data_IF_108709365548
#
_entry.id   IF_108709365548
#
_cell.length_a   1.000
_cell.length_b   1.000
_cell.length_c   1.000
_cell.angle_alpha   90.00
_cell.angle_beta   90.00
_cell.angle_gamma   90.00
#
_symmetry.space_group_name_H-M   'P 1'
#
loop_
_entity.id
_entity.type
_entity.pdbx_description
1 polymer ?
#
# COMPACT_ATOMS: atom_id res chain seq x y z
N UNK A 1 18.90 -20.21 -17.52
CA UNK A 1 17.42 -20.05 -17.83
C UNK A 1 16.88 -19.50 -16.66
N UNK A 2 16.04 -18.10 -16.99
CA UNK A 2 15.94 -17.13 -15.58
C UNK A 2 14.92 -17.45 -14.86
N UNK A 3 15.44 -17.45 -13.33
CA UNK A 3 15.10 -18.33 -12.43
C UNK A 3 13.81 -17.33 -11.61
N UNK A 4 12.84 -16.89 -11.86
CA UNK A 4 11.93 -16.11 -11.47
C UNK A 4 10.90 -17.08 -11.00
N UNK A 5 10.89 -16.08 -9.61
CA UNK A 5 9.52 -16.61 -8.77
C UNK A 5 8.53 -15.75 -7.99
N UNK A 6 7.27 -15.90 -7.95
CA UNK A 6 5.93 -15.59 -7.21
C UNK A 6 6.31 -15.70 -6.01
N UNK A 7 5.92 -14.84 -5.14
CA UNK A 7 5.70 -14.30 -3.76
C UNK A 7 4.91 -13.93 -3.50
N UNK A 8 4.02 -14.31 -2.31
CA UNK A 8 3.20 -13.27 -1.87
C UNK A 8 3.10 -12.35 -0.26
N UNK A 9 2.85 -11.55 -0.45
CA UNK A 9 3.19 -10.88 0.94
C UNK A 9 2.67 -11.37 1.77
N UNK A 10 3.74 -11.83 3.16
CA UNK A 10 3.46 -11.91 4.48
C UNK A 10 2.19 -11.23 5.30
N UNK A 11 1.03 -11.51 5.66
CA UNK A 11 0.36 -10.45 6.51
C UNK A 11 0.76 -10.18 7.55
N UNK A 12 1.78 -11.17 8.14
CA UNK A 12 2.26 -10.76 9.58
C UNK A 12 3.69 -9.83 9.28
N UNK A 13 4.56 -9.61 8.47
CA UNK A 13 5.59 -8.85 7.94
C UNK A 13 5.80 -8.10 7.15
N UNK A 14 4.60 -7.53 7.04
CA UNK A 14 4.10 -6.26 6.19
C UNK A 14 4.07 -4.75 6.52
N UNK A 15 3.98 -3.73 6.01
CA UNK A 15 3.44 -1.95 6.56
C UNK A 15 3.16 -1.81 5.30
N UNK A 16 2.19 -1.11 5.03
CA UNK A 16 1.36 -0.11 4.14
C UNK A 16 1.80 1.25 4.98
N UNK A 17 2.34 2.30 4.71
CA UNK A 17 2.61 3.30 5.63
C UNK A 17 2.27 4.52 4.55
N UNK A 18 2.11 5.84 4.94
CA UNK A 18 2.12 7.51 3.99
C UNK A 18 2.71 8.59 5.41
N UNK A 19 2.81 9.32 4.96
CA UNK A 19 3.31 10.25 5.32
C UNK A 19 2.55 11.55 4.67
N UNK A 20 1.93 12.58 5.58
CA UNK A 20 1.29 13.69 4.98
C UNK A 20 1.72 14.70 5.65
N UNK A 21 2.10 16.17 5.28
CA UNK A 21 2.01 17.18 5.71
C UNK A 21 1.33 18.16 6.29
N UNK A 22 1.24 18.12 7.41
CA UNK A 22 0.19 19.02 8.25
C UNK A 22 0.59 20.14 8.11
N UNK A 23 0.38 21.61 7.37
CA UNK A 23 0.12 23.12 7.51
C UNK A 23 1.70 23.18 7.58
N UNK A 24 2.36 22.55 6.54
CA UNK A 24 3.95 22.65 6.68
C UNK A 24 4.60 22.35 7.49
N UNK A 25 4.29 21.87 9.19
CA UNK A 25 5.56 22.03 10.30
C UNK A 25 5.21 20.69 10.77
N UNK A 26 4.31 19.90 10.33
CA UNK A 26 4.11 18.22 11.01
C UNK A 26 4.19 17.15 10.11
N UNK A 27 4.97 16.63 10.17
CA UNK A 27 4.95 15.03 8.95
C UNK A 27 3.59 14.04 10.10
N UNK A 28 2.31 14.63 9.28
CA UNK A 28 1.42 12.96 10.26
C UNK A 28 1.62 11.96 9.12
N UNK A 29 2.20 10.41 10.11
CA UNK A 29 2.45 9.35 9.79
C UNK A 29 0.97 8.76 9.69
N UNK A 30 0.36 7.93 9.09
CA UNK A 30 -0.63 6.99 8.99
C UNK A 30 -0.03 5.55 7.79
N UNK A 31 -1.49 4.45 8.35
CA UNK A 31 -1.16 3.03 7.61
C UNK A 31 -2.50 2.87 7.15
N UNK A 32 -1.98 1.93 6.52
CA UNK A 32 -3.16 1.30 6.29
C UNK A 32 -3.06 -0.61 6.88
N UNK A 33 -4.08 -0.80 7.73
CA UNK A 33 -4.17 -2.22 8.48
C UNK A 33 -4.03 -3.00 7.77
N UNK A 34 -5.18 -3.37 6.94
CA UNK A 34 -4.80 -4.68 5.56
C UNK A 34 -5.00 -4.38 4.53
N UNK A 35 -4.17 -5.15 3.66
CA UNK A 35 -3.34 -5.25 2.79
C UNK A 35 -3.55 -6.72 2.38
N UNK A 36 -2.91 -7.01 0.76
CA UNK A 36 -2.38 -8.57 0.27
C UNK A 36 -2.26 -7.83 -1.13
N UNK A 37 -1.20 -8.61 -1.46
CA UNK A 37 -0.49 -8.54 -2.68
C UNK A 37 0.47 -10.27 -3.03
N UNK A 38 0.87 -9.98 -4.37
CA UNK A 38 1.84 -10.60 -4.75
C UNK A 38 2.54 -9.92 -5.72
N UNK A 39 3.98 -11.12 -5.95
CA UNK A 39 4.87 -9.87 -6.97
C UNK A 39 6.09 -11.17 -7.01
N UNK A 40 6.55 -11.16 -8.66
CA UNK A 40 7.21 -12.11 -9.53
C UNK A 40 8.77 -10.70 -9.51
N UNK A 41 9.60 -11.69 -8.42
CA UNK A 41 11.03 -10.94 -8.86
C UNK A 41 12.07 -11.97 -9.09
N UNK A 42 13.18 -11.79 -9.72
CA UNK A 42 14.27 -12.41 -9.71
C UNK A 42 15.45 -12.10 -8.67
N UNK A 43 15.73 -13.08 -7.81
CA UNK A 43 16.66 -12.52 -6.93
C UNK A 43 18.06 -12.70 -7.54
N UNK A 44 18.56 -13.53 -8.22
CA UNK A 44 19.83 -12.93 -9.35
C UNK A 44 20.07 -11.93 -9.75
N UNK A 45 19.51 -11.35 -10.93
CA UNK A 45 19.21 -9.88 -11.10
C UNK A 45 18.69 -9.11 -10.79
N UNK A 46 18.11 -9.19 -9.24
CA UNK A 46 17.44 -7.98 -8.11
C UNK A 46 16.14 -7.39 -9.40
N UNK A 47 16.10 -8.62 -10.35
CA UNK A 47 14.59 -7.35 -11.08
C UNK A 47 13.68 -7.83 -10.89
N UNK A 48 12.33 -6.93 -10.66
CA UNK A 48 10.90 -6.68 -10.33
C UNK A 48 10.50 -6.83 -11.90
N UNK A 49 9.56 -8.26 -12.03
CA UNK A 49 8.60 -8.45 -13.47
C UNK A 49 7.53 -7.49 -13.00
N UNK A 50 6.80 -8.19 -11.76
CA UNK A 50 5.61 -7.65 -11.84
C UNK A 50 4.96 -7.75 -10.19
N UNK A 51 3.99 -6.84 -9.93
CA UNK A 51 3.74 -6.60 -8.51
C UNK A 51 2.73 -6.28 -8.46
N UNK A 52 1.60 -6.60 -7.65
CA UNK A 52 0.38 -6.06 -7.27
C UNK A 52 -0.23 -6.22 -6.19
N UNK A 53 -0.82 -5.13 -5.64
CA UNK A 53 -1.16 -4.85 -4.00
C UNK A 53 -2.64 -4.33 -4.03
N UNK A 54 -3.37 -5.27 -3.25
CA UNK A 54 -4.50 -4.76 -3.25
C UNK A 54 -5.16 -4.04 -1.08
N UNK A 55 -5.42 -2.76 -0.77
CA UNK A 55 -5.18 -2.26 0.24
C UNK A 55 -6.95 -1.68 0.55
N UNK A 56 -7.08 -2.10 1.94
CA UNK A 56 -8.23 -1.87 2.46
C UNK A 56 -8.38 -0.64 2.51
N UNK A 57 -9.63 0.05 1.89
CA UNK A 57 -9.44 1.78 2.42
C UNK A 57 -10.10 2.08 3.33
N UNK A 58 -11.30 0.61 4.08
CA UNK A 58 -11.61 0.91 5.52
C UNK A 58 -10.58 0.68 6.68
N UNK A 59 -9.26 0.02 6.10
CA UNK A 59 -8.31 0.02 7.23
C UNK A 59 -7.41 1.36 7.60
N UNK A 60 -7.52 2.61 7.02
CA UNK A 60 -6.91 3.71 7.26
C UNK A 60 -6.66 3.79 8.53
N UNK A 61 -5.83 4.14 9.43
CA UNK A 61 -4.98 4.86 10.32
C UNK A 61 -4.31 5.51 10.65
N UNK A 62 -4.39 6.49 11.70
CA UNK A 62 -3.91 7.73 11.64
C UNK A 62 -3.63 7.67 13.26
N UNK A 63 -3.97 7.04 13.99
CA UNK A 63 -4.03 7.25 15.78
C UNK A 63 -4.79 8.17 16.42
N UNK A 64 -6.26 8.69 15.31
CA UNK A 64 -7.61 9.19 15.89
C UNK A 64 -8.19 8.96 15.21
N UNK A 65 -9.60 8.77 16.11
CA UNK A 65 -10.62 8.22 15.41
C UNK A 65 -11.44 8.71 14.79
N UNK A 66 -11.93 10.51 15.11
CA UNK A 66 -12.14 11.11 14.14
C UNK A 66 -11.78 11.32 12.85
N UNK A 67 -10.39 11.55 13.16
CA UNK A 67 -9.63 11.85 11.68
C UNK A 67 -9.72 10.77 10.51
N UNK A 68 -9.67 9.25 11.13
CA UNK A 68 -9.82 8.19 9.94
C UNK A 68 -11.32 8.42 9.80
N UNK A 69 -12.20 8.49 10.80
CA UNK A 69 -14.03 8.46 10.44
C UNK A 69 -14.31 9.39 9.34
N UNK A 70 -13.20 10.52 9.17
CA UNK A 70 -13.45 11.85 8.16
C UNK A 70 -12.81 10.92 7.19
N UNK A 71 -11.54 10.68 6.76
CA UNK A 71 -10.99 10.40 5.71
C UNK A 71 -11.40 9.18 5.40
N UNK A 72 -12.31 8.01 5.93
CA UNK A 72 -12.74 7.07 5.51
C UNK A 72 -14.58 7.64 4.73
N UNK A 73 -14.52 9.02 4.82
CA UNK A 73 -15.82 9.26 4.16
C UNK A 73 -15.89 9.55 3.03
N UNK A 74 -16.66 10.18 2.45
CA UNK A 74 -16.94 10.87 0.81
C UNK A 74 -16.26 11.92 0.79
N UNK A 75 -15.89 12.94 1.36
CA UNK A 75 -15.24 13.94 0.97
C UNK A 75 -13.27 13.57 1.00
N UNK A 76 -12.99 12.32 1.12
CA UNK A 76 -11.66 11.63 1.01
C UNK A 76 -11.72 10.23 -0.11
N UNK A 77 -11.33 9.33 0.78
CA UNK A 77 -11.14 7.75 0.04
C UNK A 77 -12.94 7.59 0.15
N UNK A 78 -13.60 7.62 0.10
CA UNK A 78 -14.67 7.60 0.08
C UNK A 78 -15.13 5.86 0.26
N UNK A 79 -14.12 5.67 1.16
CA UNK A 79 -14.16 3.60 1.60
C UNK A 79 -15.39 3.33 0.84
N UNK A 80 -16.60 3.92 1.37
CA UNK A 80 -17.49 2.50 1.39
C UNK A 80 -17.80 1.94 -0.33
N UNK A 81 -17.55 3.53 -1.08
CA UNK A 81 -18.07 3.22 -2.20
C UNK A 81 -16.71 2.75 -3.25
N UNK A 82 -15.09 2.84 -2.57
CA UNK A 82 -14.09 2.51 -2.90
C UNK A 82 -13.69 1.42 -2.57
N UNK A 83 -13.90 0.44 -2.05
CA UNK A 83 -13.65 -0.64 -1.00
C UNK A 83 -11.46 -0.70 -0.92
N UNK A 84 -11.36 -0.51 -2.43
CA UNK A 84 -9.81 -1.30 -2.22
C UNK A 84 -8.92 -0.39 -3.14
N UNK A 85 -8.25 -0.14 -2.68
CA UNK A 85 -6.83 0.57 -3.25
C UNK A 85 -6.37 -0.41 -4.00
N UNK A 86 -5.85 -0.14 -4.98
CA UNK A 86 -5.10 -1.04 -6.40
C UNK A 86 -3.69 -0.64 -6.58
N UNK A 87 -2.48 -1.09 -6.21
CA UNK A 87 -1.28 -0.88 -6.93
C UNK A 87 -1.04 -2.00 -7.84
N UNK A 88 -0.48 -1.45 -8.80
CA UNK A 88 0.01 -2.70 -10.01
C UNK A 88 1.13 -1.94 -10.53
N UNK A 89 1.98 -2.69 -10.17
CA UNK A 89 3.85 -2.48 -11.15
C UNK A 89 3.63 -2.41 -12.37
N UNK A 90 4.17 -1.09 -13.59
CA UNK A 90 3.80 -1.35 -14.48
C UNK A 90 5.39 -1.51 -15.78
N UNK A 91 6.38 -0.79 -14.47
CA UNK A 91 8.08 -1.21 -15.10
C UNK A 91 8.72 -0.95 -13.96
N UNK A 92 9.88 -2.14 -14.21
CA UNK A 92 10.95 -2.07 -13.28
C UNK A 92 12.48 -1.02 -14.29
N UNK A 93 12.82 -0.24 -13.61
CA UNK A 93 14.16 0.36 -14.08
C UNK A 93 15.08 0.16 -13.13
N UNK A 94 16.01 -0.82 -13.41
CA UNK A 94 17.47 -0.59 -12.69
C UNK A 94 18.06 0.41 -12.88
N UNK A 95 19.01 1.07 -12.09
CA UNK A 95 20.12 2.33 -11.64
C UNK A 95 21.37 1.43 -12.01
#
# INVERSE_FOLDING_TARGET
MQKTRDWEIDPEHFSIVFEAQHIGFQSQLGFFLEGTGSFNYDPESQELISGYVEIQAESIFTNHDDRDDHLRSREFLSARRNPVIVFEASSYVSC
#
